data_IF_304080279804
#
_entry.id   IF_304080279804
#
_cell.length_a   1.000
_cell.length_b   1.000
_cell.length_c   1.000
_cell.angle_alpha   90.00
_cell.angle_beta   90.00
_cell.angle_gamma   90.00
#
_symmetry.space_group_name_H-M   'P 1'
#
loop_
_entity.id
_entity.type
_entity.pdbx_description
1 polymer ?
#
# COMPACT_ATOMS: atom_id res chain seq x y z
N UNK A 1 -6.87 3.98 -0.43
CA UNK A 1 -5.77 4.19 -1.42
C UNK A 1 -5.22 6.14 -1.70
N UNK A 2 -4.17 6.22 -1.98
CA UNK A 2 -4.11 7.82 -1.98
C UNK A 2 -4.17 7.47 -3.99
N UNK A 3 -4.48 8.70 -4.92
CA UNK A 3 -4.95 8.55 -5.90
C UNK A 3 -4.41 10.16 -6.56
N UNK A 4 -4.15 10.15 -7.71
CA UNK A 4 -4.27 11.17 -8.66
C UNK A 4 -5.31 12.43 -8.50
N UNK A 5 -5.19 13.64 -7.81
CA UNK A 5 -6.95 14.64 -8.44
C UNK A 5 -7.34 14.77 -9.34
N UNK A 6 -8.15 13.82 -9.61
CA UNK A 6 -9.00 14.26 -10.85
C UNK A 6 -10.31 14.48 -10.79
N UNK A 7 -11.06 14.69 -10.27
CA UNK A 7 -12.80 15.00 -10.34
C UNK A 7 -13.30 14.59 -11.62
N UNK A 8 -13.08 15.00 -12.35
CA UNK A 8 -13.91 15.05 -13.99
C UNK A 8 -13.94 13.54 -14.06
N UNK A 9 -12.87 12.62 -13.98
CA UNK A 9 -12.30 10.87 -14.35
C UNK A 9 -12.97 10.47 -13.94
N UNK A 10 -12.81 10.82 -12.36
CA UNK A 10 -13.47 9.63 -11.22
C UNK A 10 -14.43 9.62 -11.07
N UNK A 11 -15.66 10.46 -11.85
CA UNK A 11 -16.71 10.66 -11.55
C UNK A 11 -17.71 9.76 -12.82
N UNK A 12 -16.44 9.51 -13.78
CA UNK A 12 -16.90 8.91 -15.73
C UNK A 12 -16.22 7.36 -14.78
N UNK A 13 -15.20 7.16 -14.04
CA UNK A 13 -14.46 5.93 -14.22
C UNK A 13 -13.56 5.79 -12.79
N UNK A 14 -13.63 4.56 -12.35
CA UNK A 14 -12.44 3.86 -10.97
C UNK A 14 -10.78 4.75 -11.57
N UNK A 15 -10.33 4.95 -10.53
CA UNK A 15 -8.67 5.30 -10.86
C UNK A 15 -8.05 3.70 -11.43
N UNK A 16 -7.56 3.86 -12.15
CA UNK A 16 -6.79 2.95 -13.09
C UNK A 16 -5.34 2.78 -12.22
N UNK A 17 -4.35 1.88 -12.54
CA UNK A 17 -2.96 1.79 -11.53
C UNK A 17 -2.15 2.95 -11.98
N UNK A 18 -1.90 3.47 -13.59
CA UNK A 18 -1.08 4.82 -13.54
C UNK A 18 -1.91 5.67 -12.27
N UNK A 19 -2.88 6.04 -12.12
CA UNK A 19 -3.87 7.01 -10.77
C UNK A 19 -3.01 6.94 -9.53
N UNK A 20 -2.46 5.59 -9.11
CA UNK A 20 -2.27 5.23 -7.77
C UNK A 20 -1.14 5.43 -7.29
N UNK A 21 -0.58 6.10 -6.20
CA UNK A 21 0.41 6.64 -6.16
C UNK A 21 0.84 5.82 -4.80
N UNK A 22 -0.33 4.99 -4.37
CA UNK A 22 0.11 4.24 -2.80
C UNK A 22 -1.79 3.69 -2.87
N UNK A 23 -1.16 2.37 -2.52
CA UNK A 23 -2.06 1.59 -2.17
C UNK A 23 -2.27 0.90 -1.14
N UNK A 24 -3.33 1.28 -0.38
CA UNK A 24 -3.19 0.32 1.30
C UNK A 24 -4.39 -0.46 1.58
N UNK A 25 -4.19 -2.06 1.91
CA UNK A 25 -5.54 -2.61 2.62
C UNK A 25 -5.17 -3.38 3.59
N UNK A 26 -6.59 -3.43 4.36
CA UNK A 26 -6.62 -3.92 5.89
C UNK A 26 -6.68 -5.11 5.77
N UNK A 27 -5.89 -6.12 6.66
CA UNK A 27 -5.93 -7.44 7.06
C UNK A 27 -6.36 -8.07 7.65
N UNK A 28 -7.15 -8.52 8.03
CA UNK A 28 -8.05 -9.43 9.20
C UNK A 28 -7.83 -11.18 8.96
N UNK A 29 -8.74 -11.37 8.05
CA UNK A 29 -8.78 -12.90 8.17
C UNK A 29 -7.35 -13.50 6.86
N UNK A 30 -6.84 -12.43 5.73
CA UNK A 30 -6.84 -12.59 4.48
C UNK A 30 -5.61 -12.23 4.08
N UNK A 31 -4.34 -12.03 5.18
CA UNK A 31 -3.48 -11.68 5.33
C UNK A 31 -2.39 -12.44 4.08
N UNK A 32 -2.68 -13.87 3.78
CA UNK A 32 -1.37 -14.56 2.99
C UNK A 32 -2.34 -14.14 1.33
N UNK A 33 -3.49 -13.45 1.38
CA UNK A 33 -4.40 -13.17 -0.19
C UNK A 33 -3.19 -11.65 -0.39
N UNK A 34 -3.50 -11.01 0.63
CA UNK A 34 -2.71 -9.76 0.58
C UNK A 34 -1.40 -10.19 0.11
N UNK A 35 -1.11 -10.49 0.73
CA UNK A 35 0.66 -10.51 0.91
C UNK A 35 1.19 -11.43 -0.31
N UNK A 36 0.36 -12.53 -0.93
CA UNK A 36 1.06 -13.32 -1.67
C UNK A 36 0.45 -12.95 -3.24
N UNK A 37 -1.12 -12.36 -3.22
CA UNK A 37 -1.88 -12.46 -4.90
C UNK A 37 -1.76 -11.57 -4.99
N UNK A 38 -2.41 -10.89 -3.96
CA UNK A 38 -2.58 -9.07 -4.64
C UNK A 38 -1.21 -8.24 -4.85
N UNK A 39 -0.25 -8.31 -4.07
CA UNK A 39 0.89 -7.90 -3.84
C UNK A 39 1.42 -8.31 -5.41
N UNK A 40 1.20 -9.72 -6.21
CA UNK A 40 1.66 -9.86 -7.33
C UNK A 40 1.19 -8.78 -8.56
N UNK A 41 -0.45 -9.11 -8.37
CA UNK A 41 -1.48 -8.55 -9.28
C UNK A 41 -1.28 -6.82 -9.66
N UNK A 42 0.01 -6.00 -8.04
CA UNK A 42 -0.34 -4.94 -8.09
C UNK A 42 1.65 -4.40 -8.22
N UNK A 43 2.10 -5.48 -8.11
CA UNK A 43 3.71 -5.20 -8.85
C UNK A 43 3.74 -5.53 -10.34
N UNK A 44 2.85 -6.28 -10.99
CA UNK A 44 2.46 -6.18 -12.23
C UNK A 44 1.87 -4.97 -13.28
N UNK A 45 0.85 -4.05 -12.39
CA UNK A 45 0.68 -3.12 -12.45
C UNK A 45 1.11 -2.24 -11.98
N UNK A 46 2.71 -2.05 -11.68
CA UNK A 46 3.31 -0.85 -11.34
C UNK A 46 3.20 -0.31 -10.42
N UNK A 47 2.32 -0.27 -9.30
CA UNK A 47 1.86 0.53 -8.12
C UNK A 47 3.23 0.79 -7.86
N UNK A 48 3.90 1.54 -7.47
CA UNK A 48 4.95 2.00 -6.93
C UNK A 48 4.96 2.02 -5.28
N UNK A 49 3.93 1.57 -4.33
CA UNK A 49 3.99 1.49 -3.46
C UNK A 49 2.43 0.70 -2.47
N UNK A 50 2.69 -0.53 -2.16
CA UNK A 50 1.52 -1.17 -1.56
C UNK A 50 1.82 -1.73 -0.05
N UNK A 51 0.93 -1.24 0.80
CA UNK A 51 1.13 -1.57 2.37
C UNK A 51 -0.12 -2.62 2.26
N UNK A 52 0.44 -3.38 3.27
CA UNK A 52 -1.28 -4.48 4.23
C UNK A 52 -1.09 -4.23 5.15
N UNK A 53 -1.74 -3.84 6.14
CA UNK A 53 -2.32 -3.33 7.44
C UNK A 53 -2.88 -4.96 8.06
N UNK A 54 -1.95 -5.48 8.64
CA UNK A 54 -2.11 -6.81 9.56
C UNK A 54 -2.92 -6.12 10.69
N UNK A 55 -4.27 -6.32 11.28
CA UNK A 55 -4.38 -5.94 12.57
C UNK A 55 -4.44 -6.98 13.40
N UNK A 56 -4.68 -8.44 13.50
CA UNK A 56 -4.09 -9.55 14.07
C UNK A 56 -3.00 -9.54 14.79
N UNK A 57 -1.82 -9.28 14.12
CA UNK A 57 -0.18 -9.07 14.76
C UNK A 57 -0.12 -7.49 14.45
N UNK A 58 -0.84 -6.57 14.39
CA UNK A 58 -0.71 -4.87 14.79
C UNK A 58 0.70 -4.57 14.27
N UNK A 59 0.89 -4.53 12.89
CA UNK A 59 2.16 -4.55 11.84
C UNK A 59 1.44 -4.35 10.52
N UNK A 60 2.44 -3.58 10.10
CA UNK A 60 2.43 -3.01 8.43
C UNK A 60 3.60 -4.02 7.69
N UNK A 61 2.76 -4.27 6.63
CA UNK A 61 3.93 -5.09 5.43
C UNK A 61 3.44 -3.71 4.14
N UNK A 62 5.02 -3.18 4.13
CA UNK A 62 5.49 -2.68 3.25
C UNK A 62 6.08 -3.35 1.55
N UNK A 63 5.60 -2.97 0.63
CA UNK A 63 6.20 -3.81 -0.91
C UNK A 63 5.98 -1.90 -1.62
N UNK A 64 7.70 -2.07 -2.22
CA UNK A 64 7.80 -0.96 -2.58
C UNK A 64 8.88 -1.44 -3.90
N UNK A 65 8.94 -0.78 -5.19
CA UNK A 65 10.03 -0.92 -5.98
C UNK A 65 9.47 -2.26 -7.02
N UNK A 66 8.09 -2.37 -7.91
CA UNK A 66 7.90 -3.20 -8.29
C UNK A 66 8.53 -3.25 -9.48
N UNK A 67 8.75 -4.85 -10.08
CA UNK A 67 9.81 -5.21 -10.89
C UNK A 67 8.76 -6.92 -11.43
N UNK A 68 8.38 -6.77 -12.68
CA UNK A 68 7.37 -7.86 -13.34
C UNK A 68 6.29 -7.77 -12.35
N UNK A 69 6.44 -9.10 -11.67
CA UNK A 69 4.97 -10.07 -10.61
C UNK A 69 5.62 -9.66 -9.28
N UNK A 70 6.40 -9.42 -8.83
CA UNK A 70 6.87 -8.88 -7.49
C UNK A 70 7.32 -7.36 -7.12
N UNK A 71 7.45 -7.59 -6.18
CA UNK A 71 8.32 -5.99 -5.38
C UNK A 71 9.37 -6.44 -4.66
N UNK A 72 10.26 -5.95 -5.06
CA UNK A 72 11.63 -6.24 -4.93
C UNK A 72 11.74 -5.69 -3.56
N UNK A 73 11.28 -4.87 -2.75
CA UNK A 73 11.33 -4.24 -1.71
C UNK A 73 10.08 -5.02 -0.43
N UNK A 74 10.34 -5.47 0.46
CA UNK A 74 9.43 -5.96 1.51
C UNK A 74 10.04 -5.83 2.73
N UNK A 75 9.16 -4.80 3.29
CA UNK A 75 9.56 -4.71 5.15
C UNK A 75 8.11 -4.59 5.73
N UNK A 76 8.80 -5.14 7.04
CA UNK A 76 7.66 -5.40 8.37
C UNK A 76 8.00 -4.64 9.41
N UNK A 77 6.56 -3.30 9.35
CA UNK A 77 7.13 -2.61 10.38
C UNK A 77 5.95 -2.87 11.79
N UNK A 78 6.67 -2.25 12.88
CA UNK A 78 5.89 -2.30 14.27
C UNK A 78 4.97 -1.24 14.85
N UNK A 79 4.46 -1.37 15.99
CA UNK A 79 3.79 -0.18 15.82
C UNK A 79 4.39 0.87 16.67
N UNK A 80 6.05 0.91 17.00
CA UNK A 80 6.48 1.42 17.07
C UNK A 80 7.48 2.76 16.31
N UNK A 81 6.97 1.73 15.06
CA UNK A 81 7.84 2.40 14.18
C UNK A 81 6.86 3.61 13.38
N UNK A 82 7.64 4.52 12.32
CA UNK A 82 6.88 5.34 11.60
C UNK A 82 7.47 5.07 10.25
N UNK A 83 6.51 5.62 8.88
CA UNK A 83 6.84 6.24 7.66
C UNK A 83 6.71 6.58 6.92
N UNK A 84 6.91 6.62 5.85
CA UNK A 84 7.01 8.08 5.05
C UNK A 84 6.90 7.35 3.84
N UNK A 85 5.40 7.29 3.23
CA UNK A 85 4.98 7.09 1.79
C UNK A 85 5.52 7.51 0.70
N UNK A 86 6.46 7.28 -0.38
CA UNK A 86 7.24 7.31 -1.69
C UNK A 86 6.82 8.70 -1.93
N UNK A 87 5.19 9.09 -2.38
CA UNK A 87 4.58 9.74 -3.05
C UNK A 87 4.22 10.67 -2.34
N UNK A 88 4.86 11.03 -0.94
CA UNK A 88 3.93 12.52 -0.18
C UNK A 88 5.21 12.14 1.17
N UNK A 89 6.50 12.66 0.50
CA UNK A 89 7.70 12.66 1.12
C UNK A 89 7.61 13.42 2.64
N UNK A 90 7.11 14.69 2.53
CA UNK A 90 6.64 15.31 3.56
C UNK A 90 5.42 14.29 4.65
N UNK A 91 4.87 13.59 4.58
CA UNK A 91 3.91 13.04 5.58
C UNK A 91 4.73 11.92 6.41
N UNK A 92 4.74 11.54 7.42
CA UNK A 92 5.15 11.02 8.32
C UNK A 92 4.05 10.16 8.96
N UNK A 93 3.70 8.87 8.61
CA UNK A 93 2.64 7.99 9.61
C UNK A 93 3.25 7.11 10.44
N UNK A 94 3.04 7.57 12.01
CA UNK A 94 2.98 7.13 13.17
C UNK A 94 2.26 5.62 12.90
N UNK A 95 2.86 4.32 13.45
CA UNK A 95 2.04 3.53 13.37
C UNK A 95 1.21 3.29 14.81
N UNK A 96 1.82 3.82 15.55
CA UNK A 96 1.35 4.04 16.84
C UNK A 96 -0.48 4.61 16.62
N UNK A 97 -0.41 5.61 15.83
CA UNK A 97 -2.07 5.97 15.87
C UNK A 97 -2.24 5.11 14.96
N UNK A 98 -2.29 4.54 14.05
CA UNK A 98 -2.85 3.38 13.22
C UNK A 98 -3.51 2.34 14.07
N UNK A 99 -2.80 1.91 15.00
CA UNK A 99 -3.12 0.77 15.92
C UNK A 99 -3.32 0.95 17.06
N UNK A 100 -4.55 1.74 17.32
CA UNK A 100 -5.30 2.18 18.35
C UNK A 100 -5.83 1.02 19.35
#
# INVERSE_FOLDING_TARGET
>A
AVVQLDPNRYRDRHPTPEDIHLLIEVSDSTLNYDRDRKAKVYAKANIPEYWVIDVNKKQLLVFREPQEDSYQVEQVLGVKDAIVPVALPDLVVELSQVFV
#
